data_IF_126561913474
#
_entry.id   IF_126561913474
#
_cell.length_a   1.000
_cell.length_b   1.000
_cell.length_c   1.000
_cell.angle_alpha   90.00
_cell.angle_beta   90.00
_cell.angle_gamma   90.00
#
_symmetry.space_group_name_H-M   'P 1'
#
loop_
_entity.id
_entity.type
_entity.pdbx_description
1 polymer ?
#
# COMPACT_ATOMS: atom_id res chain seq x y z
N UNK A 1 1.89 -17.04 31.80
CA UNK A 1 1.96 -18.02 30.25
C UNK A 1 0.50 -17.23 30.94
N UNK A 2 -0.15 -16.48 30.50
CA UNK A 2 -1.80 -16.25 30.56
C UNK A 2 -2.08 -16.29 29.20
N UNK A 3 -3.05 -17.32 29.35
CA UNK A 3 -3.88 -17.51 28.27
C UNK A 3 -4.82 -16.63 28.00
N UNK A 4 -5.18 -16.00 26.78
CA UNK A 4 -6.11 -14.60 26.55
C UNK A 4 -7.01 -15.45 25.79
N UNK A 5 -8.14 -16.49 26.84
CA UNK A 5 -9.10 -17.07 26.05
C UNK A 5 -10.40 -15.84 25.45
N UNK A 6 -10.71 -15.23 24.50
CA UNK A 6 -11.70 -14.16 24.31
C UNK A 6 -12.97 -15.39 24.58
N UNK A 7 -13.98 -14.84 24.76
CA UNK A 7 -14.85 -15.70 24.68
C UNK A 7 -16.15 -15.20 23.40
N UNK A 8 -16.48 -16.25 22.53
CA UNK A 8 -16.92 -15.79 21.08
C UNK A 8 -18.20 -15.53 21.66
N UNK A 9 -18.92 -14.10 21.78
CA UNK A 9 -20.42 -13.75 21.43
C UNK A 9 -21.25 -14.30 20.41
N UNK A 10 -21.89 -15.11 20.51
CA UNK A 10 -22.69 -15.48 19.36
C UNK A 10 -23.79 -14.31 18.73
N UNK A 11 -23.55 -13.86 17.61
CA UNK A 11 -24.11 -13.36 16.47
C UNK A 11 -23.92 -14.54 15.43
N UNK A 12 -24.90 -15.20 14.91
CA UNK A 12 -25.14 -15.18 13.44
C UNK A 12 -23.78 -15.29 12.49
N UNK A 13 -22.72 -16.60 12.61
CA UNK A 13 -21.27 -16.43 12.54
C UNK A 13 -21.25 -17.66 11.22
N UNK A 14 -22.14 -17.98 10.78
CA UNK A 14 -22.52 -19.23 10.11
C UNK A 14 -21.64 -19.68 8.79
N UNK A 15 -21.37 -18.82 8.28
CA UNK A 15 -20.27 -19.40 6.88
C UNK A 15 -19.46 -17.68 6.07
N UNK A 16 -18.64 -17.43 7.34
CA UNK A 16 -17.61 -16.55 7.55
C UNK A 16 -16.38 -17.53 6.84
N UNK A 17 -15.32 -17.44 5.32
CA UNK A 17 -14.73 -18.15 4.96
C UNK A 17 -13.17 -17.96 6.35
N UNK A 18 -12.50 -19.20 6.35
CA UNK A 18 -11.45 -18.85 6.77
C UNK A 18 -10.36 -18.32 6.57
N UNK A 19 -10.58 -17.27 5.14
CA UNK A 19 -9.80 -16.31 5.01
C UNK A 19 -9.89 -14.85 5.61
N UNK A 20 -10.97 -14.86 6.40
CA UNK A 20 -11.07 -13.69 7.28
C UNK A 20 -11.31 -13.75 8.75
N UNK A 21 -10.01 -13.61 9.44
CA UNK A 21 -9.27 -13.39 11.03
C UNK A 21 -10.07 -12.17 11.58
N UNK A 22 -11.24 -12.68 12.54
CA UNK A 22 -11.83 -11.61 13.21
C UNK A 22 -10.82 -12.02 14.87
N UNK A 23 -10.43 -10.86 14.90
CA UNK A 23 -9.93 -10.26 16.39
C UNK A 23 -10.69 -9.31 17.32
N UNK A 24 -11.66 -8.59 16.23
CA UNK A 24 -12.71 -7.70 17.10
C UNK A 24 -14.00 -7.78 16.41
N UNK A 25 -14.81 -7.51 17.19
CA UNK A 25 -16.14 -7.63 16.16
C UNK A 25 -16.46 -6.94 15.23
N UNK A 26 -15.96 -5.34 15.84
CA UNK A 26 -15.83 -4.61 14.98
C UNK A 26 -15.74 -4.28 13.30
N UNK A 27 -15.03 -5.93 12.96
CA UNK A 27 -14.54 -6.15 11.78
C UNK A 27 -15.40 -6.78 10.93
N UNK A 28 -16.83 -7.26 11.69
CA UNK A 28 -18.18 -7.62 10.94
C UNK A 28 -18.41 -6.49 10.32
N UNK A 29 -17.94 -5.62 10.52
CA UNK A 29 -19.11 -3.64 9.78
C UNK A 29 -18.09 -3.85 8.75
N UNK A 30 -17.03 -4.17 8.59
CA UNK A 30 -15.89 -4.22 7.77
C UNK A 30 -16.37 -5.34 6.69
N UNK A 31 -16.28 -6.62 7.28
CA UNK A 31 -16.39 -7.79 6.29
C UNK A 31 -18.05 -7.76 5.89
N UNK A 32 -19.18 -7.73 6.73
CA UNK A 32 -20.40 -8.08 6.47
C UNK A 32 -20.41 -9.41 6.37
N UNK A 33 -22.19 -9.79 6.36
CA UNK A 33 -22.90 -10.39 6.59
C UNK A 33 -22.30 -12.13 5.77
N UNK A 34 -21.62 -12.06 4.57
CA UNK A 34 -21.24 -13.05 3.11
C UNK A 34 -19.80 -12.36 2.72
N UNK A 35 -19.01 -12.03 3.37
CA UNK A 35 -17.80 -11.69 2.79
C UNK A 35 -16.77 -13.00 1.80
N UNK A 36 -16.44 -12.48 0.54
CA UNK A 36 -15.46 -13.43 -0.17
C UNK A 36 -14.38 -13.33 -0.92
N UNK A 37 -13.73 -14.45 -0.66
CA UNK A 37 -12.17 -13.84 -1.55
C UNK A 37 -11.99 -14.79 -2.51
N UNK A 38 -11.76 -14.23 -3.73
CA UNK A 38 -11.72 -14.95 -4.57
C UNK A 38 -10.07 -14.65 -5.30
N UNK A 39 -9.66 -15.38 -6.43
CA UNK A 39 -8.72 -15.04 -7.08
C UNK A 39 -9.22 -15.01 -8.59
N UNK A 40 -9.07 -13.90 -9.13
CA UNK A 40 -9.79 -13.67 -9.92
C UNK A 40 -8.78 -13.39 -11.22
N UNK A 41 -7.24 -13.37 -11.35
CA UNK A 41 -6.24 -13.19 -12.53
C UNK A 41 -5.22 -14.18 -11.95
N UNK A 42 -4.50 -14.87 -12.48
CA UNK A 42 -3.44 -15.29 -12.13
C UNK A 42 -2.51 -15.30 -13.47
N UNK A 43 -1.03 -15.29 -13.34
CA UNK A 43 -0.21 -15.27 -13.90
C UNK A 43 1.16 -15.90 -13.63
N UNK A 44 1.49 -16.73 -14.32
CA UNK A 44 3.34 -17.27 -13.77
C UNK A 44 3.85 -17.29 -14.32
N UNK A 45 3.56 -16.66 -15.70
CA UNK A 45 4.78 -15.88 -16.53
C UNK A 45 5.98 -15.36 -15.85
N UNK A 46 5.20 -14.24 -15.25
CA UNK A 46 6.57 -13.05 -14.15
C UNK A 46 5.07 -12.39 -13.52
N UNK A 47 5.86 -12.04 -12.22
CA UNK A 47 5.08 -11.61 -10.98
C UNK A 47 4.32 -10.07 -11.23
N UNK A 48 3.17 -10.07 -12.19
CA UNK A 48 2.83 -9.03 -12.62
C UNK A 48 2.26 -7.99 -11.47
N UNK A 49 1.50 -8.62 -10.29
CA UNK A 49 0.96 -7.80 -9.54
C UNK A 49 1.69 -7.74 -8.27
N UNK A 50 1.98 -6.90 -8.13
CA UNK A 50 3.03 -6.33 -6.96
C UNK A 50 2.73 -5.14 -6.20
N UNK A 51 2.45 -4.05 -6.82
CA UNK A 51 3.08 -2.56 -6.28
C UNK A 51 2.23 -1.63 -7.35
N UNK A 52 1.95 -0.61 -6.64
CA UNK A 52 1.05 0.74 -7.61
C UNK A 52 0.13 0.48 -7.80
N UNK A 53 -1.09 -0.29 -7.12
CA UNK A 53 -2.15 -0.73 -7.47
C UNK A 53 -3.25 0.96 -7.50
N UNK A 54 -3.76 1.16 -8.86
CA UNK A 54 -4.56 2.35 -9.12
C UNK A 54 -5.92 1.61 -9.76
N UNK A 55 -6.91 1.65 -8.72
CA UNK A 55 -8.31 1.38 -9.64
C UNK A 55 -9.28 2.80 -9.94
N UNK A 56 -9.53 2.53 -11.23
CA UNK A 56 -10.57 3.61 -12.22
C UNK A 56 -11.35 3.17 -12.31
N UNK A 57 -12.29 3.91 -11.84
CA UNK A 57 -13.99 3.45 -11.25
C UNK A 57 -14.53 3.94 -12.61
N UNK A 58 -14.14 4.87 -13.62
CA UNK A 58 -15.17 5.26 -14.44
C UNK A 58 -14.94 3.91 -15.61
N UNK A 59 -13.70 3.51 -15.86
CA UNK A 59 -13.14 2.49 -16.90
C UNK A 59 -13.47 1.35 -16.33
N UNK A 60 -13.55 0.82 -14.85
CA UNK A 60 -13.59 -0.45 -14.15
C UNK A 60 -12.16 -1.38 -14.27
N UNK A 61 -11.57 0.15 -14.63
CA UNK A 61 -9.51 -0.76 -14.92
C UNK A 61 -8.65 -0.75 -13.55
N UNK A 62 -7.98 -1.71 -13.18
CA UNK A 62 -6.99 -1.76 -12.27
C UNK A 62 -5.92 -1.51 -13.02
N UNK A 63 -4.74 -0.78 -12.46
CA UNK A 63 -3.09 -0.78 -13.12
C UNK A 63 -2.57 -1.45 -11.82
N UNK A 64 -1.45 -1.86 -12.45
CA UNK A 64 -0.62 -2.70 -11.52
C UNK A 64 0.62 -2.33 -11.72
N UNK A 65 2.01 -2.41 -11.02
CA UNK A 65 3.54 -2.71 -11.80
C UNK A 65 3.72 -4.28 -11.07
N UNK A 66 4.80 -4.42 -12.17
CA UNK A 66 5.30 -5.94 -10.91
C UNK A 66 6.46 -6.05 -10.47
N UNK A 67 6.79 -6.62 -9.21
CA UNK A 67 8.14 -7.05 -9.22
C UNK A 67 9.03 -6.81 -9.98
N UNK A 68 10.40 -6.58 -9.41
CA UNK A 68 11.49 -6.81 -10.29
C UNK A 68 12.25 -8.55 -10.42
N UNK A 69 11.85 -8.57 -12.18
CA UNK A 69 12.30 -9.55 -12.56
C UNK A 69 12.94 -9.57 -13.83
N UNK A 70 13.70 -11.12 -14.35
CA UNK A 70 14.44 -10.75 -15.39
C UNK A 70 13.51 -11.23 -16.48
N UNK A 71 13.36 -10.69 -17.49
CA UNK A 71 12.52 -10.85 -18.61
C UNK A 71 13.46 -12.24 -19.25
N UNK A 72 12.30 -13.33 -19.55
CA UNK A 72 12.95 -14.55 -19.92
C UNK A 72 13.82 -14.39 -21.51
N UNK A 73 13.03 -13.18 -22.57
CA UNK A 73 13.67 -12.96 -23.73
C UNK A 73 14.46 -12.25 -23.96
N UNK A 74 14.40 -10.71 -22.91
CA UNK A 74 15.98 -10.15 -23.27
C UNK A 74 17.10 -10.52 -22.53
N UNK A 75 16.49 -11.24 -21.16
CA UNK A 75 17.28 -11.37 -20.15
C UNK A 75 18.17 -10.43 -19.71
N UNK A 76 17.30 -9.44 -18.99
CA UNK A 76 17.79 -7.46 -19.01
C UNK A 76 16.62 -8.29 -17.49
N UNK A 77 17.14 -7.48 -16.81
CA UNK A 77 16.14 -6.71 -15.29
C UNK A 77 15.19 -5.73 -15.91
N UNK A 78 13.83 -6.55 -15.08
CA UNK A 78 12.75 -5.26 -15.75
C UNK A 78 11.74 -5.15 -14.56
N UNK A 79 10.62 -4.03 -15.28
CA UNK A 79 9.24 -4.35 -14.68
C UNK A 79 8.35 -3.66 -15.66
N UNK A 80 7.29 -4.08 -15.29
CA UNK A 80 6.14 -3.64 -16.46
C UNK A 80 5.15 -3.51 -15.62
N UNK A 81 4.05 -2.32 -16.31
CA UNK A 81 2.93 -1.80 -15.91
C UNK A 81 1.57 -2.65 -16.60
N UNK A 82 1.00 -3.66 -15.86
CA UNK A 82 -0.33 -3.98 -16.46
C UNK A 82 -1.90 -3.47 -15.58
N UNK A 83 -2.42 -3.00 -17.11
CA UNK A 83 -3.65 -2.53 -16.95
C UNK A 83 -4.80 -4.05 -17.01
N UNK A 84 -5.86 -4.18 -15.94
CA UNK A 84 -6.46 -5.25 -15.71
C UNK A 84 -7.65 -4.86 -15.66
N UNK A 85 -8.52 -4.98 -16.56
CA UNK A 85 -10.05 -5.53 -16.53
C UNK A 85 -11.20 -6.17 -16.02
N UNK A 86 -11.15 -5.57 -14.50
CA UNK A 86 -11.53 -6.61 -13.38
C UNK A 86 -13.18 -6.67 -13.88
N UNK A 87 -13.75 -5.94 -15.30
CA UNK A 87 -15.37 -5.90 -15.00
C UNK A 87 -15.55 -7.31 -16.44
N UNK A 88 -14.51 -7.74 -17.33
CA UNK A 88 -14.51 -8.09 -18.01
C UNK A 88 -15.12 -9.68 -17.89
N UNK A 89 -15.75 -10.71 -18.38
CA UNK A 89 -15.78 -11.79 -17.83
C UNK A 89 -15.42 -13.06 -19.10
N UNK A 90 -13.86 -13.45 -19.18
CA UNK A 90 -12.85 -13.58 -18.27
C UNK A 90 -12.31 -12.04 -17.81
N UNK A 91 -12.14 -11.34 -16.88
CA UNK A 91 -11.37 -10.85 -16.42
C UNK A 91 -9.70 -11.24 -17.01
N UNK A 92 -9.38 -10.02 -17.94
CA UNK A 92 -8.42 -9.77 -18.70
C UNK A 92 -7.37 -8.82 -18.06
N UNK A 93 -6.28 -9.04 -18.85
CA UNK A 93 -4.83 -8.02 -18.56
C UNK A 93 -4.25 -7.71 -19.90
N UNK A 94 -3.76 -6.49 -19.96
CA UNK A 94 -2.62 -6.18 -21.20
C UNK A 94 -1.53 -5.38 -20.45
N UNK A 95 -0.20 -5.76 -20.95
CA UNK A 95 0.82 -4.31 -20.07
C UNK A 95 0.74 -3.52 -21.46
N UNK A 96 0.72 -2.48 -20.81
CA UNK A 96 1.39 -1.48 -21.42
C UNK A 96 2.74 -1.08 -21.64
N UNK A 97 2.51 -0.86 -22.39
CA UNK A 97 4.14 -0.89 -23.46
C UNK A 97 4.47 0.95 -22.90
N UNK A 98 4.74 0.65 -21.88
CA UNK A 98 5.86 2.33 -21.50
C UNK A 98 7.30 2.74 -21.91
N UNK A 99 7.47 3.48 -22.47
CA UNK A 99 8.80 4.29 -22.78
C UNK A 99 9.61 4.40 -21.36
N UNK A 100 8.90 4.42 -19.66
CA UNK A 100 9.54 4.81 -18.92
C UNK A 100 10.26 3.67 -18.44
N UNK A 101 11.29 3.70 -18.20
CA UNK A 101 12.14 2.28 -17.98
C UNK A 101 11.77 2.44 -16.11
N UNK A 102 12.00 0.87 -15.83
CA UNK A 102 11.79 0.12 -14.76
C UNK A 102 10.25 1.15 -13.60
N UNK A 103 9.14 1.10 -14.46
CA UNK A 103 7.99 2.03 -14.07
C UNK A 103 7.38 1.19 -12.39
N UNK A 104 7.97 1.43 -11.79
CA UNK A 104 8.17 0.64 -10.02
C UNK A 104 8.68 1.90 -9.84
N UNK A 105 7.80 2.63 -9.23
CA UNK A 105 8.49 4.03 -8.92
C UNK A 105 9.35 5.09 -9.60
N UNK A 106 9.10 6.32 -8.84
CA UNK A 106 9.56 7.58 -9.81
C UNK A 106 10.79 7.99 -10.22
N UNK A 107 10.48 8.28 -11.66
CA UNK A 107 11.72 8.26 -12.39
C UNK A 107 12.02 9.42 -13.38
N UNK A 108 12.88 10.00 -13.10
CA UNK A 108 12.70 11.61 -13.80
C UNK A 108 12.58 11.11 -15.17
N UNK A 109 11.10 11.52 -15.71
CA UNK A 109 11.03 12.02 -17.22
C UNK A 109 9.96 13.30 -17.11
N UNK A 110 10.35 14.02 -18.64
CA UNK A 110 10.34 15.31 -19.18
C UNK A 110 9.21 15.90 -18.22
N UNK A 111 9.47 17.13 -17.20
CA UNK A 111 8.34 17.85 -16.21
C UNK A 111 8.33 17.53 -14.82
N UNK A 112 9.00 16.78 -13.99
CA UNK A 112 8.89 16.78 -12.48
C UNK A 112 10.32 16.76 -12.18
N UNK A 113 11.08 17.63 -11.70
CA UNK A 113 12.01 17.90 -10.86
C UNK A 113 12.17 16.62 -10.39
N UNK A 114 13.06 15.85 -10.53
CA UNK A 114 13.41 14.68 -9.85
C UNK A 114 14.79 14.57 -9.11
N UNK A 115 14.60 15.68 -8.38
CA UNK A 115 16.01 16.22 -7.61
C UNK A 115 15.38 16.96 -6.56
N UNK A 116 15.75 17.18 -5.40
CA UNK A 116 15.79 18.55 -4.54
C UNK A 116 17.07 19.11 -4.10
N UNK A 117 16.66 20.36 -4.55
CA UNK A 117 18.23 21.36 -4.07
C UNK A 117 19.36 20.65 -5.38
N UNK A 118 19.19 20.32 -6.20
CA UNK A 118 19.64 19.25 -7.55
C UNK A 118 20.60 18.76 -6.93
N UNK A 119 19.69 17.63 -5.85
CA UNK A 119 20.34 15.99 -5.25
C UNK A 119 18.92 15.70 -5.54
N UNK A 120 19.49 14.27 -6.83
CA UNK A 120 18.43 13.23 -7.49
C UNK A 120 17.80 12.56 -5.94
N UNK A 121 16.26 12.56 -5.57
CA UNK A 121 15.74 11.45 -5.32
C UNK A 121 16.25 10.63 -5.58
N UNK A 122 16.01 10.00 -3.86
CA UNK A 122 16.52 7.74 -4.14
C UNK A 122 15.94 7.34 -4.98
N UNK A 123 14.78 6.60 -4.83
CA UNK A 123 13.81 5.97 -5.64
C UNK A 123 12.27 5.80 -4.81
N UNK A 124 11.82 6.97 -5.44
CA UNK A 124 10.25 7.58 -5.24
C UNK A 124 9.40 6.77 -5.25
N UNK A 125 8.71 5.72 -4.13
CA UNK A 125 8.10 4.86 -3.90
C UNK A 125 6.51 4.96 -4.30
N UNK A 126 5.91 5.38 -2.85
CA UNK A 126 4.33 5.97 -3.00
C UNK A 126 3.85 6.82 -3.38
N UNK A 127 2.76 7.40 -3.72
CA UNK A 127 2.31 8.92 -4.19
C UNK A 127 1.04 8.65 -3.59
N UNK A 128 0.33 10.17 -3.11
CA UNK A 128 -0.69 10.20 -2.89
C UNK A 128 -0.72 11.82 -3.25
N UNK A 129 -2.16 12.36 -3.59
CA UNK A 129 -2.49 13.72 -3.96
C UNK A 129 -3.55 14.11 -2.86
N UNK A 130 -2.97 15.06 -2.48
CA UNK A 130 -3.66 15.60 -0.59
C UNK A 130 -5.38 16.33 -1.43
N UNK A 131 -5.89 16.60 -1.06
CA UNK A 131 -7.33 17.44 -1.28
C UNK A 131 -6.36 18.49 -1.94
N UNK A 132 -6.16 19.77 -1.64
CA UNK A 132 -5.79 20.49 -2.14
C UNK A 132 -4.56 20.74 -3.56
N UNK A 133 -4.66 19.43 -4.11
CA UNK A 133 -3.51 19.18 -5.14
C UNK A 133 -2.38 18.62 -5.01
N UNK A 134 -2.00 18.89 -3.78
CA UNK A 134 -0.51 18.98 -3.99
C UNK A 134 -0.27 16.82 -3.74
N UNK A 135 0.99 17.06 -4.13
CA UNK A 135 1.38 15.63 -3.98
C UNK A 135 2.92 15.50 -3.31
N UNK A 136 2.44 14.30 -3.05
CA UNK A 136 2.89 13.74 -1.23
C UNK A 136 3.57 12.72 -1.93
N UNK A 137 5.11 12.17 -1.65
CA UNK A 137 6.07 10.82 -1.41
C UNK A 137 6.57 10.58 -0.89
N UNK A 138 7.01 9.60 -0.89
CA UNK A 138 8.36 8.51 -0.44
C UNK A 138 9.09 8.60 -0.79
N UNK A 139 10.54 8.45 -0.65
CA UNK A 139 11.65 8.40 -1.21
C UNK A 139 12.66 7.77 -0.34
N UNK A 140 12.44 6.02 -0.30
CA UNK A 140 13.61 5.62 0.36
C UNK A 140 14.31 4.97 -0.38
N UNK A 141 15.53 4.25 -0.31
CA UNK A 141 16.61 3.81 -0.93
C UNK A 141 16.74 2.11 -1.57
N UNK A 142 15.42 1.86 -1.55
CA UNK A 142 15.24 0.58 -2.04
C UNK A 142 15.79 -0.04 -3.97
N UNK A 143 16.05 1.21 -5.03
CA UNK A 143 16.54 0.80 -5.84
C UNK A 143 17.88 0.88 -5.96
N UNK A 144 18.85 1.94 -4.88
CA UNK A 144 20.16 1.32 -4.73
C UNK A 144 20.41 0.32 -4.14
N UNK A 145 19.34 -0.34 -2.47
CA UNK A 145 19.84 -1.67 -2.20
C UNK A 145 19.61 -2.59 -3.54
N UNK A 146 18.92 -2.56 -4.82
CA UNK A 146 18.77 -3.33 -5.62
C UNK A 146 19.44 -3.14 -6.62
N UNK A 147 20.35 -2.12 -6.92
CA UNK A 147 21.43 -1.86 -7.82
C UNK A 147 20.60 -1.23 -9.10
N UNK A 148 19.48 -0.85 -9.15
CA UNK A 148 19.07 -0.13 -9.86
C UNK A 148 19.41 1.51 -10.02
N UNK A 149 19.86 2.07 -9.01
CA UNK A 149 19.97 3.36 -8.73
C UNK A 149 21.59 3.43 -7.86
N UNK A 150 22.05 4.68 -8.73
CA UNK A 150 22.95 5.25 -8.17
C UNK A 150 23.30 5.20 -6.29
N UNK A 151 24.35 5.87 -5.36
CA UNK A 151 24.13 5.87 -4.12
C UNK A 151 23.44 7.05 -3.71
N UNK A 152 22.28 7.03 -2.88
CA UNK A 152 21.55 8.42 -2.71
C UNK A 152 22.37 9.43 -1.99
N UNK A 153 21.79 10.52 -2.14
CA UNK A 153 22.39 12.02 -1.95
C UNK A 153 21.06 12.57 -0.86
N UNK A 154 19.93 11.87 -0.84
CA UNK A 154 18.58 12.49 0.14
C UNK A 154 18.76 11.47 1.37
N UNK A 155 18.53 11.62 2.42
CA UNK A 155 17.68 11.07 3.56
C UNK A 155 16.72 10.11 2.59
N UNK A 156 16.32 9.04 3.75
CA UNK A 156 14.81 8.44 3.61
C UNK A 156 13.73 9.41 4.15
N UNK A 157 12.64 10.01 3.18
CA UNK A 157 11.97 11.10 3.74
C UNK A 157 10.51 11.30 3.14
N UNK A 158 9.57 12.02 3.48
CA UNK A 158 8.32 12.16 3.07
C UNK A 158 9.03 13.84 2.20
N UNK A 159 8.28 13.71 0.88
CA UNK A 159 8.05 15.25 0.07
C UNK A 159 6.89 15.41 -0.27
N UNK A 160 6.80 16.70 -0.20
CA UNK A 160 5.59 17.32 -0.71
C UNK A 160 6.14 18.72 -1.88
N UNK A 161 4.98 18.51 -2.86
CA UNK A 161 5.23 19.33 -4.19
C UNK A 161 4.48 20.37 -3.84
N UNK A 162 4.83 22.02 -3.66
CA UNK A 162 3.85 23.03 -3.42
C UNK A 162 4.43 23.80 -4.45
N UNK A 163 4.01 25.10 -4.78
CA UNK A 163 5.02 26.37 -4.93
C UNK A 163 6.33 26.22 -5.32
N UNK A 164 6.81 25.80 -3.87
CA UNK A 164 7.85 25.74 -3.41
C UNK A 164 8.12 23.71 -2.85
N UNK A 165 9.27 23.16 -3.67
CA UNK A 165 9.39 21.81 -3.06
C UNK A 165 9.80 21.85 -1.29
N UNK A 166 8.43 21.60 -0.26
CA UNK A 166 8.82 21.44 1.02
C UNK A 166 9.02 19.41 1.63
N UNK A 167 10.54 20.01 2.67
CA UNK A 167 10.93 18.99 2.95
C UNK A 167 10.06 18.97 4.27
N UNK A 168 9.57 17.48 4.81
CA UNK A 168 8.78 16.85 5.66
C UNK A 168 9.68 16.05 6.10
N UNK A 169 10.33 15.84 7.22
CA UNK A 169 11.12 14.66 7.48
C UNK A 169 10.76 13.52 8.73
N UNK A 170 10.33 12.64 7.65
CA UNK A 170 9.82 11.27 8.25
C UNK A 170 10.35 10.22 7.21
N UNK A 171 11.34 8.99 7.58
CA UNK A 171 11.26 8.36 6.33
C UNK A 171 10.65 6.67 6.54
N UNK A 172 10.26 6.71 5.20
CA UNK A 172 8.88 6.07 4.87
C UNK A 172 8.68 4.91 3.43
N UNK A 173 8.21 4.24 3.39
CA UNK A 173 7.75 3.30 2.32
C UNK A 173 6.30 3.43 1.85
N UNK A 174 5.37 4.00 2.59
CA UNK A 174 3.98 4.44 1.89
C UNK A 174 2.99 5.29 3.15
N UNK A 175 2.44 6.30 2.77
CA UNK A 175 1.63 7.17 3.23
C UNK A 175 0.19 7.55 3.04
N UNK A 176 -0.31 7.74 3.95
CA UNK A 176 -1.91 8.27 3.60
C UNK A 176 -2.82 9.00 4.58
N UNK A 177 -3.21 9.56 4.52
CA UNK A 177 -4.29 10.73 5.51
C UNK A 177 -5.62 10.27 5.71
N UNK A 178 -5.73 10.57 7.28
CA UNK A 178 -7.33 10.17 7.67
C UNK A 178 -8.36 10.51 6.51
N UNK A 179 -9.77 10.45 6.71
CA UNK A 179 -10.57 10.62 5.61
C UNK A 179 -10.77 12.69 6.01
N UNK A 180 -10.57 12.81 7.75
CA UNK A 180 -10.22 14.41 7.86
C UNK A 180 -9.04 15.13 7.40
N UNK A 181 -8.30 14.50 6.82
CA UNK A 181 -6.77 15.23 6.50
C UNK A 181 -5.94 15.30 7.95
N UNK A 182 -6.23 15.27 9.53
CA UNK A 182 -5.59 16.04 10.54
C UNK A 182 -5.02 14.42 10.62
N UNK A 183 -4.73 13.59 9.97
CA UNK A 183 -3.66 12.50 10.63
C UNK A 183 -3.16 12.15 9.44
N UNK A 184 -1.71 11.90 9.62
CA UNK A 184 -1.31 10.93 8.33
C UNK A 184 -0.68 10.05 9.20
N UNK A 185 -0.82 8.77 8.66
CA UNK A 185 -0.30 7.35 8.49
C UNK A 185 0.64 6.97 7.29
N UNK A 186 2.00 6.76 8.70
CA UNK A 186 3.20 6.37 7.64
C UNK A 186 3.51 5.03 7.62
N UNK A 187 4.06 3.86 7.11
CA UNK A 187 4.56 2.64 6.83
C UNK A 187 6.02 2.93 6.75
N UNK A 188 6.74 2.29 8.08
CA UNK A 188 8.34 1.84 8.08
C UNK A 188 8.74 0.28 7.66
N UNK A 189 9.04 0.27 6.98
CA UNK A 189 9.14 -1.56 6.74
C UNK A 189 10.93 -1.42 6.60
N UNK A 190 11.96 -0.77 7.22
CA UNK A 190 13.43 -0.74 7.34
C UNK A 190 13.37 -2.70 8.21
N UNK A 191 12.98 -3.11 8.77
CA UNK A 191 13.18 -4.69 8.98
C UNK A 191 13.27 -5.38 7.42
N UNK A 192 12.80 -4.94 6.45
CA UNK A 192 12.72 -5.47 5.33
C UNK A 192 13.71 -4.73 4.19
N UNK A 193 14.79 -5.07 3.91
CA UNK A 193 15.97 -3.92 2.92
C UNK A 193 15.56 -4.61 1.67
N UNK A 194 15.77 -3.83 1.09
CA UNK A 194 15.44 -3.82 -0.84
C UNK A 194 15.58 -5.32 -1.40
N UNK A 195 16.83 -5.68 -0.61
CA UNK A 195 17.19 -7.34 -1.46
C UNK A 195 16.90 -8.25 -1.00
N UNK A 196 15.45 -8.44 0.14
CA UNK A 196 14.81 -8.95 0.25
C UNK A 196 15.43 -9.62 2.02
N UNK A 197 16.93 -9.00 2.85
CA UNK A 197 17.12 -9.52 4.00
C UNK A 197 16.35 -8.99 4.69
N UNK A 198 16.49 -9.43 6.06
CA UNK A 198 15.31 -8.54 6.94
C UNK A 198 16.38 -8.71 8.30
N UNK A 199 16.50 -7.42 8.86
CA UNK A 199 17.09 -6.82 10.50
C UNK A 199 15.35 -6.53 11.31
N UNK A 200 15.51 -7.51 11.99
CA UNK A 200 14.60 -7.58 13.19
C UNK A 200 14.64 -6.59 14.25
N UNK A 201 15.77 -6.03 14.23
CA UNK A 201 15.93 -4.67 14.95
C UNK A 201 15.64 -3.40 14.03
N UNK A 202 14.91 -3.38 13.35
CA UNK A 202 14.89 -2.19 12.80
C UNK A 202 13.26 -2.16 12.51
N UNK A 203 12.54 -1.00 12.16
CA UNK A 203 11.01 -1.09 12.50
C UNK A 203 10.50 -1.73 11.27
N UNK A 204 9.16 -2.25 11.84
CA UNK A 204 8.02 -3.16 10.78
C UNK A 204 6.76 -2.20 11.22
N UNK A 205 6.45 -0.83 11.37
CA UNK A 205 5.47 -0.16 12.09
C UNK A 205 5.32 0.73 10.89
N UNK A 206 3.57 0.95 11.51
CA UNK A 206 3.08 2.06 11.18
C UNK A 206 3.14 3.55 12.47
N UNK A 207 3.43 4.26 11.68
CA UNK A 207 3.52 5.50 12.33
C UNK A 207 2.28 7.00 12.27
N UNK A 208 1.88 7.64 12.99
CA UNK A 208 0.87 8.75 12.88
C UNK A 208 1.62 9.58 13.31
N UNK A 209 1.30 10.85 12.54
CA UNK A 209 1.37 12.10 13.11
C UNK A 209 0.31 13.30 12.88
N UNK A 210 -0.13 13.89 13.27
CA UNK A 210 -0.27 15.28 13.14
C UNK A 210 -0.62 16.24 12.34
N UNK A 211 -1.19 16.42 10.93
CA UNK A 211 -1.09 17.61 9.87
C UNK A 211 -1.75 18.83 11.03
N UNK A 212 -0.60 19.90 10.99
CA UNK A 212 -0.42 20.87 11.89
C UNK A 212 -0.13 22.23 10.51
N UNK A 213 -0.60 23.62 10.72
CA UNK A 213 0.26 24.24 10.09
C UNK A 213 0.70 25.38 11.22
N UNK A 214 2.13 25.47 10.66
CA UNK A 214 3.11 26.54 11.78
C UNK A 214 3.65 27.37 10.43
N UNK A 215 3.78 28.42 11.17
CA UNK A 215 3.90 29.68 10.06
C UNK A 215 3.10 30.17 8.68
N UNK A 216 1.67 29.21 8.40
CA UNK A 216 1.35 29.40 7.41
C UNK A 216 1.40 27.73 6.50
N UNK A 217 2.27 27.46 6.62
CA UNK A 217 2.91 26.15 6.14
C UNK A 217 2.47 24.97 6.71
N UNK A 218 2.43 23.47 6.33
CA UNK A 218 1.94 22.21 6.79
C UNK A 218 3.24 21.66 7.35
N UNK A 219 2.93 21.32 8.20
CA UNK A 219 3.90 20.11 8.79
C UNK A 219 3.20 18.56 9.74
N UNK A 220 4.32 17.99 9.10
CA UNK A 220 4.07 16.73 10.26
C UNK A 220 4.82 16.58 11.69
N UNK A 221 3.51 16.81 13.06
CA UNK A 221 3.79 16.55 14.22
C UNK A 221 3.48 15.66 14.91
N UNK A 222 4.11 15.67 16.03
CA UNK A 222 3.55 14.29 17.21
C UNK A 222 3.11 12.72 16.75
N UNK A 223 4.84 12.55 15.99
CA UNK A 223 4.94 11.31 15.66
C UNK A 223 4.76 9.72 17.25
N UNK A 224 4.17 9.51 16.58
CA UNK A 224 3.18 8.06 17.47
C UNK A 224 3.51 6.39 16.96
N UNK A 225 3.72 5.61 17.63
CA UNK A 225 3.24 4.90 17.04
C UNK A 225 2.18 4.32 17.03
N UNK A 226 1.51 3.60 15.85
CA UNK A 226 0.39 3.48 15.55
C UNK A 226 -0.22 2.06 15.73
N UNK A 227 0.32 1.50 14.73
CA UNK A 227 0.38 -0.05 14.93
C UNK A 227 1.54 -0.89 14.14
N UNK A 228 2.00 -2.00 14.42
CA UNK A 228 2.84 -3.33 13.87
C UNK A 228 1.84 -4.69 13.56
N UNK A 229 2.24 -5.22 12.40
CA UNK A 229 1.47 -6.35 12.00
C UNK A 229 2.39 -6.97 12.64
N UNK A 230 1.46 -8.51 13.12
CA UNK A 230 2.30 -9.81 13.39
C UNK A 230 2.77 -10.69 12.82
N UNK A 231 3.01 -10.69 11.30
CA UNK A 231 4.15 -11.32 10.23
C UNK A 231 4.56 -10.29 9.31
N UNK A 232 5.22 -10.01 8.81
CA UNK A 232 6.11 -9.18 8.08
C UNK A 232 6.06 -7.63 8.12
N UNK A 233 5.91 -6.85 7.43
CA UNK A 233 6.00 -5.40 7.26
C UNK A 233 5.28 -4.80 6.54
N UNK A 234 4.11 -4.11 6.89
CA UNK A 234 3.41 -2.70 6.64
C UNK A 234 4.02 -2.54 5.55
N UNK A 235 3.24 -3.22 4.20
CA UNK A 235 3.95 -2.50 2.82
C UNK A 235 2.50 -1.16 2.61
N UNK A 236 1.96 -1.35 1.35
CA UNK A 236 1.35 -0.39 1.01
C UNK A 236 -0.28 -0.44 2.27
N UNK A 237 -0.49 1.12 2.34
CA UNK A 237 -1.46 1.27 3.62
C UNK A 237 -2.61 1.89 2.47
N UNK A 238 -3.59 1.65 3.04
CA UNK A 238 -5.18 2.76 2.79
C UNK A 238 -5.98 2.83 4.25
N UNK A 239 -6.47 3.92 3.94
CA UNK A 239 -7.95 4.15 4.81
C UNK A 239 -9.13 4.20 4.07
N UNK A 240 -9.93 4.05 4.97
CA UNK A 240 -11.56 3.88 4.64
C UNK A 240 -11.90 5.23 5.31
N UNK A 241 -13.39 5.35 4.84
CA UNK A 241 -14.56 6.29 5.24
C UNK A 241 -14.61 6.73 6.48
N UNK A 242 -14.62 5.48 7.56
CA UNK A 242 -14.77 5.48 9.03
C UNK A 242 -13.59 5.51 10.10
N UNK A 243 -12.42 5.65 9.24
CA UNK A 243 -11.04 5.95 9.73
C UNK A 243 -10.30 4.79 10.06
N UNK A 244 -10.56 3.29 9.78
CA UNK A 244 -10.09 2.23 9.76
C UNK A 244 -8.79 1.98 8.65
N UNK A 245 -7.32 1.98 9.22
CA UNK A 245 -6.39 1.86 8.25
C UNK A 245 -6.15 -0.01 8.42
N UNK A 246 -6.20 -0.16 6.65
CA UNK A 246 -5.64 -1.05 5.83
C UNK A 246 -4.26 -1.52 5.42
N UNK A 247 -3.42 -2.65 5.87
CA UNK A 247 -2.03 -2.58 5.45
C UNK A 247 -1.89 -4.01 4.53
N UNK A 248 -0.73 -3.70 3.52
CA UNK A 248 -0.42 -5.17 3.42
C UNK A 248 0.94 -5.39 4.13
N UNK A 249 0.96 -7.14 4.14
CA UNK A 249 1.53 -7.77 5.66
C UNK A 249 2.04 -9.09 5.09
N UNK A 250 2.79 -9.34 5.86
CA UNK A 250 3.33 -10.70 5.22
C UNK A 250 2.16 -12.12 5.20
N UNK A 251 1.05 -11.62 5.67
CA UNK A 251 0.03 -12.60 6.08
C UNK A 251 -1.42 -12.12 5.32
N UNK A 252 -1.14 -11.18 4.48
CA UNK A 252 -2.20 -11.04 4.05
C UNK A 252 -2.65 -9.23 3.84
N UNK A 253 -3.85 -8.97 3.99
CA UNK A 253 -4.19 -7.40 4.86
C UNK A 253 -4.95 -7.32 5.81
N UNK A 254 -4.07 -6.54 6.99
CA UNK A 254 -3.87 -6.54 8.61
C UNK A 254 -5.36 -5.32 8.42
N UNK A 255 -5.91 -5.15 8.94
CA UNK A 255 -6.66 -4.16 9.38
C UNK A 255 -6.87 -3.43 10.94
N UNK A 256 -6.70 -2.12 11.07
CA UNK A 256 -6.36 -1.41 12.41
C UNK A 256 -8.06 -0.47 12.37
N UNK A 257 -8.66 -0.36 13.44
CA UNK A 257 -9.29 0.84 13.58
C UNK A 257 -8.36 2.15 13.58
N UNK A 258 -9.10 3.67 13.69
CA UNK A 258 -8.33 4.71 13.70
C UNK A 258 -7.53 4.92 15.58
N UNK A 259 -7.74 4.50 15.94
CA UNK A 259 -7.54 3.83 17.44
C UNK A 259 -6.42 3.13 17.69
N UNK A 260 -6.08 2.57 15.85
CA UNK A 260 -4.59 1.47 16.14
C UNK A 260 -4.67 0.06 17.00
N UNK A 261 -6.39 -0.51 17.08
CA UNK A 261 -7.06 -1.77 17.64
C UNK A 261 -6.92 -2.56 16.33
N UNK A 262 -6.23 -3.81 16.45
CA UNK A 262 -6.48 -4.81 15.27
C UNK A 262 -7.88 -4.87 15.23
N UNK A 263 -8.27 -4.82 14.45
CA UNK A 263 -9.81 -5.51 14.03
C UNK A 263 -9.99 -6.90 13.58
N UNK A 264 -9.36 -7.09 12.64
CA UNK A 264 -9.03 -8.57 11.79
C UNK A 264 -8.00 -8.70 10.79
N UNK A 265 -8.21 -9.31 9.88
CA UNK A 265 -7.17 -9.94 8.73
C UNK A 265 -8.32 -10.45 7.75
N UNK A 266 -7.78 -9.76 6.38
CA UNK A 266 -7.77 -11.04 5.34
C UNK A 266 -6.51 -11.39 4.62
N UNK A 267 -6.64 -12.61 5.47
CA UNK A 267 -5.21 -13.60 5.15
C UNK A 267 -5.29 -13.88 3.48
N UNK A 268 -4.12 -13.41 3.12
CA UNK A 268 -3.24 -14.46 1.30
C UNK A 268 -2.78 -14.72 1.68
N UNK A 269 -2.62 -16.19 1.15
CA UNK A 269 -1.02 -16.84 1.60
C UNK A 269 0.63 -16.41 0.80
N UNK A 270 1.21 -16.51 1.33
CA UNK A 270 2.51 -15.48 1.09
C UNK A 270 2.25 -14.12 0.65
N UNK A 271 1.41 -13.37 1.34
CA UNK A 271 1.10 -11.87 1.83
C UNK A 271 1.20 -11.00 0.82
N UNK A 272 0.93 -9.69 1.00
CA UNK A 272 0.64 -8.67 -0.48
C UNK A 272 1.51 -7.48 0.42
N UNK A 273 1.86 -6.66 -0.85
CA UNK A 273 2.18 -5.76 -0.87
C UNK A 273 1.80 -4.67 -1.11
N UNK A 274 0.49 -4.60 -2.12
CA UNK A 274 -0.15 -3.90 -2.17
C UNK A 274 -1.76 -3.85 -2.13
N UNK A 275 -2.80 -3.13 -2.15
CA UNK A 275 -4.26 -3.79 -2.59
C UNK A 275 -4.64 -2.08 -3.16
N UNK A 276 -6.41 -2.08 -3.65
CA UNK A 276 -6.63 -1.11 -3.70
C UNK A 276 -8.19 -1.34 -3.77
N UNK A 277 -9.00 -0.47 -3.02
CA UNK A 277 -10.19 -0.48 -2.98
C UNK A 277 -10.79 -0.07 -4.37
N UNK A 278 -11.93 -1.01 -4.67
CA UNK A 278 -13.05 -0.71 -5.88
C UNK A 278 -14.39 -0.46 -5.62
N UNK A 279 -15.64 -0.69 -6.02
CA UNK A 279 -16.49 -0.18 -6.15
C UNK A 279 -17.11 -1.16 -5.26
N UNK A 280 -18.28 -0.72 -4.26
CA UNK A 280 -19.50 -1.22 -3.81
C UNK A 280 -18.73 -2.29 -2.75
N UNK A 281 -17.83 -1.85 -2.11
CA UNK A 281 -16.94 -2.95 -0.99
C UNK A 281 -15.73 -4.06 -1.82
N UNK A 282 -15.92 -3.44 -3.08
CA UNK A 282 -14.89 -4.95 -3.68
C UNK A 282 -13.47 -3.71 -2.97
N UNK A 283 -12.25 -4.89 -2.88
CA UNK A 283 -10.58 -4.54 -2.70
C UNK A 283 -10.65 -5.83 -3.69
N UNK A 284 -9.27 -5.02 -4.66
CA UNK A 284 -8.33 -6.06 -5.21
C UNK A 284 -6.85 -6.38 -4.15
N UNK A 285 -6.23 -7.03 -4.22
CA UNK A 285 -5.28 -7.43 -3.60
C UNK A 285 -4.44 -8.05 -4.08
N UNK A 286 -2.84 -7.97 -4.29
CA UNK A 286 -2.07 -7.77 -4.95
C UNK A 286 -1.01 -8.82 -4.08
N UNK A 287 -0.74 -10.03 -5.17
CA UNK A 287 -0.01 -11.35 -4.88
C UNK A 287 0.89 -12.11 -5.55
N UNK A 288 1.97 -11.12 -6.14
CA UNK A 288 3.13 -11.52 -6.97
C UNK A 288 2.56 -12.02 -8.47
N UNK A 289 2.32 -12.99 -8.34
CA UNK A 289 1.79 -13.60 -9.73
C UNK A 289 -0.08 -13.91 -9.40
N UNK A 290 -0.65 -13.08 -8.94
CA UNK A 290 -2.42 -13.07 -8.37
C UNK A 290 -2.70 -11.90 -7.86
N UNK A 291 -4.01 -11.62 -8.47
CA UNK A 291 -4.83 -10.84 -7.97
C UNK A 291 -6.32 -11.51 -7.69
N UNK A 292 -6.34 -10.86 -5.72
CA UNK A 292 -7.46 -11.50 -5.56
C UNK A 292 -8.52 -10.47 -5.44
N UNK A 293 -9.81 -10.79 -5.67
CA UNK A 293 -11.08 -9.49 -5.15
C UNK A 293 -11.59 -10.32 -4.12
N UNK A 294 -11.37 -9.45 -2.51
CA UNK A 294 -12.36 -9.46 -1.41
C UNK A 294 -13.48 -8.37 -1.89
N UNK A 295 -15.03 -9.51 -1.46
CA UNK A 295 -15.63 -8.77 -1.55
C UNK A 295 -16.37 -8.38 0.17
N UNK A 296 -16.24 -7.55 0.60
CA UNK A 296 -16.27 -7.05 2.06
C UNK A 296 -17.99 -6.29 2.11
N UNK A 297 -18.04 -5.60 3.04
CA UNK A 297 -19.34 -4.73 3.15
C UNK A 297 -19.43 -3.47 2.21
N UNK A 298 -20.40 -3.80 1.62
CA UNK A 298 -21.00 -2.85 0.26
C UNK A 298 -20.42 -1.39 0.90
N UNK A 299 -21.19 -1.04 1.82
CA UNK A 299 -20.48 0.56 2.45
C UNK A 299 -19.27 0.92 3.03
N UNK A 300 -18.38 0.16 2.54
CA UNK A 300 -16.44 -0.05 2.96
C UNK A 300 -16.17 0.95 1.91
N UNK A 301 -15.81 1.86 2.04
CA UNK A 301 -14.95 2.70 0.64
C UNK A 301 -13.99 3.43 1.13
N UNK A 302 -12.69 3.52 0.42
CA UNK A 302 -11.81 4.17 0.42
C UNK A 302 -11.32 5.31 0.70
N UNK A 303 -10.35 6.51 0.74
CA UNK A 303 -10.33 7.87 1.22
C UNK A 303 -10.06 8.10 -0.07
N UNK A 304 -9.48 7.74 -0.81
CA UNK A 304 -9.14 8.22 -2.34
C UNK A 304 -10.44 7.92 -3.20
N UNK A 305 -11.56 7.69 -2.85
CA UNK A 305 -12.34 7.61 -3.86
C UNK A 305 -13.70 8.74 -3.26
#
# INVERSE_FOLDING_TARGET
>A
MASLTHSAASANATHIPSAFSIYNNDFLNIIGSAPKLEVILENNDYPFAHEASVYIPTSESLFVSSNLYTDPVTNEKTIKVTKVSVNAHPVTSEIINSTIPMPNGGVNNDGVTGNFYGRQFNSINDVVVAKDGSFWFTDPIYAYKQGIRPKPQLPNQVYRTSASLQMDSVGLMAFLFSPDEKTVYISDTAETIGDGSKDLTQPATIYAFDMTTIHGQPFLTNRRVFAMPGDGIPDGIKVDQDGNVYAGCGDGVNVWSAGGVLLGKILVKDGTSNFSFGRNGQMFILNENKIYRAQLNRKVHGTLF
#
